data_IF_370295687572
#
_entry.id   IF_370295687572
#
_cell.length_a   1.000
_cell.length_b   1.000
_cell.length_c   1.000
_cell.angle_alpha   90.00
_cell.angle_beta   90.00
_cell.angle_gamma   90.00
#
_symmetry.space_group_name_H-M   'P 1'
#
loop_
_entity.id
_entity.type
_entity.pdbx_description
1 polymer ?
#
# COMPACT_ATOMS: atom_id res chain seq x y z
N UNK A 1 7.24 2.70 -1.57
CA UNK A 1 7.90 2.05 -0.19
C UNK A 1 7.05 0.38 -0.43
N UNK A 2 8.31 -0.77 0.33
CA UNK A 2 7.39 -2.14 0.00
C UNK A 2 7.79 -2.43 -1.26
N UNK A 3 8.78 -2.09 -2.08
CA UNK A 3 8.52 -2.67 -3.32
C UNK A 3 9.27 -4.33 -3.14
N UNK A 4 9.32 -5.02 -4.30
CA UNK A 4 9.89 -6.50 -4.46
C UNK A 4 11.27 -6.58 -4.25
N UNK A 5 11.72 -7.14 -2.72
CA UNK A 5 13.18 -7.12 -2.52
C UNK A 5 13.54 -5.80 -2.16
N UNK A 6 13.13 -5.06 -1.47
CA UNK A 6 13.38 -3.82 -0.94
C UNK A 6 13.89 -3.96 0.39
N UNK A 7 15.22 -3.78 0.62
CA UNK A 7 15.77 -4.12 1.61
C UNK A 7 15.81 -2.43 2.70
N UNK A 8 16.37 -2.64 4.11
CA UNK A 8 16.08 -1.93 5.12
C UNK A 8 17.64 -0.76 4.20
N UNK A 9 18.50 -1.80 3.54
CA UNK A 9 19.42 -0.60 3.31
C UNK A 9 19.24 0.41 2.01
N UNK A 10 18.02 0.00 1.62
CA UNK A 10 16.99 0.75 0.27
C UNK A 10 16.93 1.83 0.79
N UNK A 11 16.26 1.66 2.18
CA UNK A 11 15.38 3.39 2.29
C UNK A 11 16.74 3.68 3.38
N UNK A 12 17.96 3.42 3.61
CA UNK A 12 19.15 4.26 4.24
C UNK A 12 19.79 4.90 2.90
N UNK A 13 19.77 4.51 1.77
CA UNK A 13 20.44 5.03 0.51
C UNK A 13 19.43 6.06 0.09
N UNK A 14 18.02 5.92 0.24
CA UNK A 14 17.36 7.10 0.04
C UNK A 14 17.47 8.20 0.63
N UNK A 15 18.03 8.01 2.29
CA UNK A 15 18.10 9.09 2.98
C UNK A 15 19.40 9.76 2.69
N UNK A 16 20.54 9.31 2.52
CA UNK A 16 21.66 9.49 2.37
C UNK A 16 21.57 10.61 0.92
N UNK A 17 21.21 9.78 -0.13
CA UNK A 17 20.43 10.64 -1.12
C UNK A 17 19.86 12.31 -0.93
N UNK A 18 18.43 12.46 -0.06
CA UNK A 18 17.84 13.77 0.32
C UNK A 18 18.41 14.20 1.04
N UNK A 19 19.58 13.96 1.69
CA UNK A 19 20.88 13.83 2.70
C UNK A 19 21.58 14.99 1.72
N UNK A 20 22.08 14.53 0.75
CA UNK A 20 23.26 15.03 -0.13
C UNK A 20 22.13 16.32 -1.14
N UNK A 21 21.32 16.26 -1.64
CA UNK A 21 20.27 17.02 -2.07
C UNK A 21 19.64 18.03 -1.18
N UNK A 22 19.45 18.06 0.26
CA UNK A 22 19.50 19.27 0.90
C UNK A 22 20.79 20.04 1.39
N UNK A 23 21.67 19.20 1.20
CA UNK A 23 23.00 20.11 1.27
C UNK A 23 23.20 21.04 -0.01
N UNK A 24 22.18 21.00 -1.20
CA UNK A 24 22.75 22.04 -2.44
C UNK A 24 21.99 23.14 -1.94
N UNK A 25 22.09 23.78 -0.91
CA UNK A 25 20.92 25.40 -0.21
C UNK A 25 19.61 25.49 -0.68
N UNK A 26 18.95 24.29 -1.00
CA UNK A 26 17.32 24.86 -1.18
C UNK A 26 16.79 25.66 -0.08
N UNK A 27 16.13 26.12 -0.46
CA UNK A 27 15.18 27.17 0.90
C UNK A 27 14.18 26.13 1.68
N UNK A 28 14.07 26.36 2.96
CA UNK A 28 13.44 25.76 3.91
C UNK A 28 11.63 24.69 3.72
N UNK A 29 11.58 23.84 3.32
CA UNK A 29 10.37 23.26 2.96
C UNK A 29 10.23 23.59 1.21
N UNK A 30 10.80 23.55 1.04
CA UNK A 30 11.15 23.67 -0.55
C UNK A 30 10.72 22.27 -1.79
N UNK A 31 11.64 21.35 -1.00
CA UNK A 31 11.41 19.81 -1.09
C UNK A 31 10.54 19.38 -1.07
N UNK A 32 9.29 19.05 -1.68
CA UNK A 32 8.08 18.10 -1.05
C UNK A 32 8.60 16.40 -1.25
N UNK A 33 8.52 15.98 -0.44
CA UNK A 33 8.39 14.49 -0.81
C UNK A 33 7.34 13.94 -0.34
N UNK A 34 6.75 13.22 -1.38
CA UNK A 34 5.25 11.85 -1.40
C UNK A 34 6.50 10.44 -1.63
N UNK A 35 5.70 9.95 0.15
CA UNK A 35 6.18 8.38 -0.29
C UNK A 35 4.89 7.71 -0.25
N UNK A 36 4.57 6.67 -1.47
CA UNK A 36 3.14 5.75 -1.82
C UNK A 36 3.91 4.78 -1.03
N UNK A 37 3.17 3.62 -1.04
CA UNK A 37 3.44 2.28 -0.54
C UNK A 37 3.19 1.71 -1.99
N UNK A 38 4.14 0.51 -2.66
CA UNK A 38 3.74 -0.26 -3.75
C UNK A 38 2.65 -1.29 -3.79
N UNK A 39 1.59 -0.75 -4.80
CA UNK A 39 0.41 -1.76 -4.78
C UNK A 39 0.50 -2.60 -5.95
N UNK A 40 0.48 -3.83 -5.60
CA UNK A 40 0.47 -4.76 -6.74
C UNK A 40 -0.77 -4.57 -7.71
N UNK A 41 -0.22 -5.33 -8.66
CA UNK A 41 -1.36 -5.07 -9.55
C UNK A 41 -1.41 -6.36 -10.50
N UNK A 42 -2.67 -6.80 -11.08
CA UNK A 42 -3.12 -8.12 -11.46
C UNK A 42 -2.63 -7.67 -13.16
N UNK A 43 -2.30 -9.22 -13.63
CA UNK A 43 -1.54 -9.61 -14.82
C UNK A 43 0.10 -8.86 -14.76
N UNK A 44 0.95 -8.27 -13.79
CA UNK A 44 2.08 -7.61 -13.54
C UNK A 44 3.07 -8.70 -12.98
N UNK A 45 4.11 -8.98 -12.97
CA UNK A 45 5.33 -9.75 -12.65
C UNK A 45 5.53 -9.63 -10.69
N UNK A 46 4.47 -8.68 -10.58
CA UNK A 46 4.93 -7.82 -8.88
C UNK A 46 3.35 -8.27 -8.91
N UNK A 47 2.11 -8.98 -8.95
CA UNK A 47 0.83 -9.20 -8.76
C UNK A 47 1.20 -10.18 -7.33
N UNK A 48 1.68 -10.92 -7.21
CA UNK A 48 1.97 -11.61 -5.48
C UNK A 48 2.49 -11.57 -4.80
N UNK A 49 3.45 -9.61 -4.69
CA UNK A 49 3.60 -9.29 -4.24
C UNK A 49 3.01 -8.75 -2.99
N UNK A 50 2.26 -9.62 -2.44
CA UNK A 50 1.17 -9.17 -1.19
C UNK A 50 1.21 -9.08 0.16
N UNK A 51 2.70 -9.41 0.26
CA UNK A 51 3.14 -10.04 1.95
C UNK A 51 3.21 -8.73 2.95
N UNK A 52 3.29 -7.46 2.54
CA UNK A 52 2.98 -5.91 3.23
C UNK A 52 1.68 -5.86 3.31
N UNK A 53 0.54 -6.38 2.74
CA UNK A 53 -0.56 -6.63 3.21
C UNK A 53 -1.23 -7.90 3.82
N UNK A 54 -0.72 -8.45 3.96
CA UNK A 54 -0.83 -9.60 5.36
C UNK A 54 -0.96 -9.01 6.34
N UNK A 55 -2.44 -9.00 7.18
CA UNK A 55 -2.20 -8.60 8.88
C UNK A 55 -0.87 -8.82 9.59
N UNK A 56 -0.54 -9.66 9.06
CA UNK A 56 0.48 -10.42 10.47
C UNK A 56 2.02 -9.62 9.54
N UNK A 57 1.92 -9.18 8.83
CA UNK A 57 3.25 -7.72 8.39
C UNK A 57 3.11 -6.34 8.20
N UNK A 58 1.61 -6.36 8.41
CA UNK A 58 1.43 -4.29 7.87
C UNK A 58 1.97 -3.22 9.01
N UNK A 59 2.62 -4.16 10.39
CA UNK A 59 3.44 -3.08 11.48
C UNK A 59 4.70 -3.01 10.96
N UNK A 60 5.42 -4.24 9.47
CA UNK A 60 6.50 -3.81 8.85
C UNK A 60 7.05 -2.46 8.03
N UNK A 61 5.35 -2.43 6.96
CA UNK A 61 5.61 -1.19 6.55
C UNK A 61 5.67 -0.40 7.12
N UNK A 62 4.74 -0.04 8.56
CA UNK A 62 4.21 1.70 9.18
C UNK A 62 6.21 1.83 10.11
N UNK A 63 6.63 0.69 10.28
CA UNK A 63 7.99 1.24 10.87
C UNK A 63 8.99 1.60 9.70
N UNK A 64 9.08 1.33 8.14
CA UNK A 64 9.62 1.66 7.80
C UNK A 64 9.22 3.31 7.44
N UNK A 65 8.24 3.27 7.81
CA UNK A 65 7.56 4.91 7.38
C UNK A 65 7.91 5.71 8.25
N UNK A 66 8.34 5.37 9.83
CA UNK A 66 8.65 5.68 10.72
C UNK A 66 10.17 5.98 10.79
N UNK A 67 10.91 5.53 10.28
CA UNK A 67 12.28 5.22 9.78
C UNK A 67 12.98 6.71 9.24
N UNK A 68 12.16 6.99 8.11
CA UNK A 68 12.04 7.58 6.91
C UNK A 68 11.69 8.55 7.81
N UNK A 69 10.37 9.05 8.23
CA UNK A 69 10.14 10.65 8.68
C UNK A 69 10.77 10.93 9.74
N UNK A 70 11.20 10.30 10.35
CA UNK A 70 12.78 10.63 11.62
C UNK A 70 14.05 10.87 11.26
N UNK A 71 14.27 10.77 10.09
CA UNK A 71 15.26 11.01 9.40
C UNK A 71 15.30 11.95 9.01
N UNK A 72 14.59 12.08 7.87
CA UNK A 72 14.15 12.91 6.99
C UNK A 72 13.78 14.73 7.65
N UNK A 73 13.02 14.61 8.79
CA UNK A 73 12.71 15.73 9.49
C UNK A 73 13.79 16.31 10.03
N UNK A 74 14.84 15.97 9.73
CA UNK A 74 15.96 16.43 9.89
C UNK A 74 16.54 17.65 9.32
N UNK A 75 15.85 17.29 7.90
CA UNK A 75 16.92 18.01 6.64
C UNK A 75 15.55 19.54 6.46
N UNK A 76 15.96 20.45 6.64
CA UNK A 76 15.74 21.64 6.98
C UNK A 76 14.52 22.24 5.37
N UNK A 77 15.22 21.49 4.05
CA UNK A 77 14.52 22.14 2.92
C UNK A 77 13.81 20.68 2.81
N UNK A 78 12.99 20.08 3.35
CA UNK A 78 12.42 19.06 3.30
C UNK A 78 10.96 19.39 3.72
N UNK A 79 9.69 18.89 3.04
CA UNK A 79 8.31 18.93 3.35
C UNK A 79 8.01 17.75 2.93
N UNK A 80 7.75 16.70 4.36
CA UNK A 80 7.30 15.41 3.93
C UNK A 80 5.56 15.50 4.26
N UNK A 81 5.07 14.90 2.66
CA UNK A 81 3.53 15.29 2.73
C UNK A 81 2.58 13.87 3.13
N UNK A 82 3.47 12.92 4.06
CA UNK A 82 2.60 12.05 4.44
C UNK A 82 2.70 11.85 6.32
N UNK A 83 1.83 11.61 7.01
CA UNK A 83 1.83 11.61 8.11
C UNK A 83 1.09 10.41 8.81
N UNK A 84 -0.22 10.39 8.29
CA UNK A 84 -0.60 9.14 8.96
C UNK A 84 -0.17 7.90 8.44
N UNK A 85 0.51 7.07 8.49
CA UNK A 85 1.17 5.82 7.82
C UNK A 85 0.16 4.84 8.34
N UNK A 86 -0.52 4.68 9.71
CA UNK A 86 -2.02 3.67 9.67
C UNK A 86 -3.32 3.96 8.49
N UNK A 87 -3.52 5.31 8.23
CA UNK A 87 -4.29 5.50 7.25
C UNK A 87 -3.80 5.26 5.95
N UNK A 88 -2.73 5.55 5.56
CA UNK A 88 -1.70 5.38 4.41
C UNK A 88 -1.88 3.81 4.18
N UNK A 89 -1.03 2.84 4.84
CA UNK A 89 -0.86 1.65 4.59
C UNK A 89 -2.64 0.83 4.66
N UNK A 90 -3.72 1.39 5.50
CA UNK A 90 -5.09 1.10 5.48
C UNK A 90 -5.46 1.46 3.72
N UNK A 91 -5.24 2.49 3.31
CA UNK A 91 -5.74 2.93 1.76
C UNK A 91 -5.08 1.88 1.08
N UNK A 92 -3.60 1.72 1.21
CA UNK A 92 -2.77 0.99 0.21
C UNK A 92 -3.69 -0.56 -0.05
N UNK A 93 -3.75 -0.85 1.15
CA UNK A 93 -4.58 -2.64 1.25
C UNK A 93 -5.53 -2.42 0.61
N UNK A 94 -6.47 -1.72 1.06
CA UNK A 94 -7.71 -1.63 0.05
C UNK A 94 -7.75 -1.40 -1.29
N UNK A 95 -6.56 -0.34 -1.77
CA UNK A 95 -6.16 -0.15 -3.29
C UNK A 95 -5.54 -1.77 -3.42
N UNK A 96 -4.76 -2.08 -3.14
CA UNK A 96 -4.28 -3.64 -3.51
C UNK A 96 -5.67 -4.71 -3.69
N UNK A 97 -6.53 -4.89 -2.78
CA UNK A 97 -7.78 -5.35 -2.96
C UNK A 97 -8.43 -5.37 -4.01
N UNK A 98 -8.61 -3.68 -4.51
CA UNK A 98 -8.92 -2.98 -5.66
C UNK A 98 -8.24 -3.59 -6.73
N UNK A 99 -7.38 -3.42 -6.89
CA UNK A 99 -6.36 -4.21 -8.13
C UNK A 99 -5.74 -5.70 -8.17
N UNK A 100 -6.17 -6.00 -7.39
CA UNK A 100 -6.24 -7.65 -7.62
C UNK A 100 -7.84 -8.19 -7.79
N UNK A 101 -8.98 -7.19 -7.54
CA UNK A 101 -10.08 -7.84 -7.59
C UNK A 101 -10.59 -8.73 -8.51
N UNK A 102 -11.71 -9.62 -8.23
CA UNK A 102 -12.82 -10.03 -9.21
C UNK A 102 -14.01 -9.50 -9.31
N UNK A 103 -15.05 -10.24 -9.76
CA UNK A 103 -16.60 -9.81 -9.67
C UNK A 103 -16.92 -9.89 -8.10
N UNK A 104 -16.44 -10.39 -6.80
CA UNK A 104 -16.32 -11.26 -5.76
C UNK A 104 -16.13 -9.47 -4.97
N UNK A 105 -14.83 -9.07 -5.37
CA UNK A 105 -14.52 -7.88 -4.88
C UNK A 105 -15.82 -6.48 -5.41
N UNK A 106 -16.32 -6.68 -6.90
CA UNK A 106 -17.15 -5.84 -7.07
C UNK A 106 -17.99 -5.40 -6.53
N UNK A 107 -18.92 -6.53 -5.95
CA UNK A 107 -19.52 -6.65 -5.10
C UNK A 107 -19.87 -5.95 -3.73
N UNK A 108 -18.71 -6.43 -3.03
CA UNK A 108 -18.19 -6.06 -1.83
C UNK A 108 -18.01 -4.52 -2.29
N UNK A 109 -17.30 -3.96 -3.19
CA UNK A 109 -16.95 -2.54 -3.38
C UNK A 109 -18.24 -1.47 -3.26
N UNK A 110 -19.32 -2.47 -4.26
CA UNK A 110 -20.73 -1.69 -4.31
C UNK A 110 -21.53 -1.62 -2.52
N UNK A 111 -21.53 -2.97 -1.97
CA UNK A 111 -21.75 -3.06 -0.65
C UNK A 111 -21.25 -1.69 0.46
N UNK A 112 -19.69 -2.09 0.12
CA UNK A 112 -19.33 -1.05 0.71
C UNK A 112 -19.91 0.93 0.38
N UNK A 113 -19.75 1.16 -0.78
CA UNK A 113 -20.45 1.93 -1.24
C UNK A 113 -21.28 2.39 -0.60
N UNK A 114 -22.66 1.67 -1.14
CA UNK A 114 -23.97 1.75 -0.74
C UNK A 114 -23.96 2.50 1.27
N UNK A 115 -22.75 1.86 1.84
CA UNK A 115 -22.76 2.20 3.42
C UNK A 115 -22.09 3.11 3.76
N UNK A 116 -21.44 4.24 2.84
CA UNK A 116 -21.40 5.33 2.77
C UNK A 116 -19.81 5.45 3.05
N UNK A 117 -18.98 4.41 1.99
CA UNK A 117 -17.51 4.75 1.81
C UNK A 117 -16.32 4.76 2.68
N UNK A 118 -16.33 4.41 4.04
CA UNK A 118 -15.95 4.47 5.32
C UNK A 118 -15.23 3.27 5.86
N UNK A 119 -14.14 3.11 6.45
CA UNK A 119 -13.09 2.16 6.67
C UNK A 119 -14.51 1.08 7.71
N UNK A 120 -15.77 1.68 8.83
CA UNK A 120 -16.53 0.93 8.86
C UNK A 120 -17.41 0.85 8.48
N UNK A 121 -17.90 0.82 6.97
CA UNK A 121 -18.25 0.11 5.72
C UNK A 121 -17.63 -0.91 5.38
N UNK A 122 -16.59 -0.78 5.17
CA UNK A 122 -15.62 -1.78 4.89
C UNK A 122 -15.66 -2.79 5.58
N UNK A 123 -15.81 -2.82 6.80
CA UNK A 123 -15.54 -3.58 7.67
C UNK A 123 -17.16 -4.57 7.65
N UNK A 124 -18.42 -3.87 7.49
CA UNK A 124 -19.58 -4.43 7.29
C UNK A 124 -19.71 -4.98 6.09
N UNK A 125 -19.04 -4.51 5.20
CA UNK A 125 -19.36 -5.06 4.10
C UNK A 125 -18.58 -6.81 4.06
N UNK A 126 -17.61 -6.62 4.37
CA UNK A 126 -16.92 -7.60 4.68
C UNK A 126 -17.51 -9.01 5.64
N UNK A 127 -18.07 -8.04 6.30
CA UNK A 127 -19.02 -9.30 7.70
C UNK A 127 -19.91 -10.10 6.76
N UNK A 128 -20.99 -8.76 6.32
CA UNK A 128 -22.62 -9.09 5.77
C UNK A 128 -21.83 -10.36 4.68
N UNK A 129 -21.08 -10.33 3.98
CA UNK A 129 -20.55 -11.24 2.58
C UNK A 129 -19.67 -12.12 3.23
N UNK A 130 -19.37 -12.23 4.57
CA UNK A 130 -18.64 -13.53 4.82
C UNK A 130 -17.52 -13.38 4.14
N UNK A 131 -16.63 -12.51 3.57
CA UNK A 131 -15.58 -12.27 3.03
C UNK A 131 -14.10 -11.78 3.80
N UNK A 132 -13.49 -12.29 3.80
CA UNK A 132 -12.02 -11.74 4.44
C UNK A 132 -10.63 -11.33 3.43
N UNK A 133 -10.40 -9.89 3.44
CA UNK A 133 -9.69 -9.55 2.50
C UNK A 133 -8.14 -10.55 2.43
N UNK A 134 -7.50 -11.20 3.90
CA UNK A 134 -6.20 -11.72 3.91
C UNK A 134 -6.70 -13.25 3.32
N UNK A 135 -7.73 -13.77 2.82
CA UNK A 135 -7.56 -14.73 2.78
C UNK A 135 -7.78 -15.07 0.88
N UNK A 136 -8.72 -13.67 0.89
CA UNK A 136 -8.36 -13.39 -0.83
C UNK A 136 -6.71 -13.53 -1.38
N UNK A 137 -6.17 -12.39 -0.45
CA UNK A 137 -4.86 -12.02 -1.02
C UNK A 137 -3.83 -13.34 -0.62
N UNK A 138 -4.09 -14.46 -0.03
CA UNK A 138 -3.34 -15.66 -0.13
C UNK A 138 -3.61 -16.53 -1.06
N UNK A 139 -5.01 -16.47 -1.94
CA UNK A 139 -5.38 -16.87 -2.88
C UNK A 139 -4.52 -16.52 -4.10
N UNK A 140 -4.61 -15.67 -4.30
CA UNK A 140 -3.60 -14.54 -5.17
C UNK A 140 -2.14 -14.73 -5.46
N UNK A 141 -1.50 -15.37 -3.81
CA UNK A 141 -0.58 -15.18 -3.40
C UNK A 141 -0.12 -17.18 -4.06
N UNK A 142 -1.30 -18.05 -3.57
CA UNK A 142 -1.29 -19.48 -4.18
C UNK A 142 -1.77 -19.59 -5.74
N UNK A 143 -1.61 -18.61 -6.54
CA UNK A 143 -1.79 -18.68 -8.03
C UNK A 143 -2.98 -18.73 -8.42
N UNK A 144 -4.26 -18.42 -7.49
CA UNK A 144 -5.28 -18.16 -8.02
C UNK A 144 -5.52 -16.90 -8.92
N UNK A 145 -6.30 -16.91 -9.94
CA UNK A 145 -6.47 -16.04 -10.90
C UNK A 145 -7.65 -15.19 -10.67
N UNK A 146 -8.47 -14.06 -10.31
CA UNK A 146 -8.93 -13.14 -10.49
C UNK A 146 -9.96 -13.45 -11.84
N UNK A 147 -9.01 -13.40 -12.93
CA UNK A 147 -10.05 -13.73 -14.41
C UNK A 147 -10.17 -14.85 -14.59
N UNK A 148 -11.38 -14.97 -14.96
CA UNK A 148 -12.12 -16.37 -15.64
C UNK A 148 -11.86 -16.44 -16.79
N UNK A 149 -11.23 -15.95 -17.86
CA UNK A 149 -11.49 -16.57 -19.57
C UNK A 149 -12.64 -17.05 -19.50
N UNK A 150 -13.54 -17.22 -20.32
CA UNK A 150 -14.87 -17.54 -20.56
C UNK A 150 -14.70 -17.89 -21.93
N UNK A 151 -14.04 -19.24 -22.45
CA UNK A 151 -14.04 -19.34 -23.78
C UNK A 151 -15.38 -19.60 -24.55
N UNK A 152 -15.64 -18.55 -25.10
CA UNK A 152 -17.19 -19.21 -26.05
C UNK A 152 -16.61 -20.03 -26.61
N UNK A 153 -17.49 -21.60 -26.35
CA UNK A 153 -16.93 -22.62 -26.98
C UNK A 153 -18.21 -22.55 -28.33
#
# INVERSE_FOLDING_TARGET
>A
MGLPNETDSNIHDIIIFLEKINRLGFEKNSLRINVNPFIPKLNTPYEKEINFYLEKNINGLVEKYKVLERELKKFSSIKLKFKNYKMIIKNARLQTMISLGNQKISDLLLNYYYNGANFGALQKAEKDMKFSMTEYLLKIKECYSPWTMYLEN
#
